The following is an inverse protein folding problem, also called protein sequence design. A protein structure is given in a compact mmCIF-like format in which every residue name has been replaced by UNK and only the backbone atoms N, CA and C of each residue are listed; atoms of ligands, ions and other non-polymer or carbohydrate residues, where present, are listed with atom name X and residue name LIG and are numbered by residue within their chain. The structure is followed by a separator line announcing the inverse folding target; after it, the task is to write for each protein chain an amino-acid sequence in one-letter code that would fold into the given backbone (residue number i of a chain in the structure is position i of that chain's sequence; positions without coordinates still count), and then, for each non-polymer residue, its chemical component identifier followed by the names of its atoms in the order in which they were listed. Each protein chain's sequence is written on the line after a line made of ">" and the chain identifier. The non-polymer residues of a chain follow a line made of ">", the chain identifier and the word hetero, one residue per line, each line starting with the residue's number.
data_IF_100219725778
#
_entry.id   IF_100219725778
#
_cell.length_a   1.000
_cell.length_b   1.000
_cell.length_c   1.000
_cell.angle_alpha   90.00
_cell.angle_beta   90.00
_cell.angle_gamma   90.00
#
_symmetry.space_group_name_H-M   'P 1'
#
loop_
_entity.id
_entity.type
_entity.pdbx_description
1 polymer ?
#
# COMPACT_ATOMS: atom_id res chain seq x y z
N UNK A 1 -26.39 -10.07 19.89
CA UNK A 1 -25.43 -9.44 19.52
C UNK A 1 -25.96 -9.65 17.89
N UNK A 2 -26.28 -8.27 16.62
CA UNK A 2 -26.42 -9.22 15.22
C UNK A 2 -25.42 -9.92 14.75
N UNK A 3 -25.69 -10.01 13.68
CA UNK A 3 -24.76 -10.71 12.72
C UNK A 3 -23.94 -9.65 12.31
N UNK A 4 -24.59 -8.67 12.01
CA UNK A 4 -23.84 -7.52 11.32
C UNK A 4 -22.83 -7.04 11.96
N UNK A 5 -23.08 -7.04 13.52
CA UNK A 5 -21.63 -6.92 14.28
C UNK A 5 -20.77 -7.92 14.30
N UNK A 6 -20.86 -8.65 14.24
CA UNK A 6 -20.09 -10.05 14.09
C UNK A 6 -19.37 -10.16 12.18
N UNK A 7 -20.23 -9.91 11.64
CA UNK A 7 -19.32 -9.73 10.27
C UNK A 7 -18.34 -8.64 10.28
N UNK A 8 -19.00 -7.58 10.52
CA UNK A 8 -18.19 -6.55 9.94
C UNK A 8 -16.76 -6.73 11.32
N UNK A 9 -16.55 -6.98 12.22
CA UNK A 9 -15.44 -7.44 13.16
C UNK A 9 -14.89 -8.18 12.66
N UNK A 10 -15.05 -9.41 11.83
CA UNK A 10 -14.55 -10.56 11.29
C UNK A 10 -13.75 -9.71 9.94
N UNK A 11 -14.23 -9.09 9.11
CA UNK A 11 -13.87 -8.31 8.08
C UNK A 11 -12.60 -7.44 8.59
N UNK A 12 -12.75 -6.24 9.59
CA UNK A 12 -11.71 -5.69 10.56
C UNK A 12 -11.06 -6.69 10.52
N UNK A 13 -10.83 -7.07 11.06
CA UNK A 13 -9.95 -8.21 11.47
C UNK A 13 -8.93 -8.82 10.48
N UNK A 14 -9.70 -9.26 9.56
CA UNK A 14 -8.89 -9.90 8.58
C UNK A 14 -8.31 -8.54 7.57
N UNK A 15 -8.94 -7.25 7.59
CA UNK A 15 -7.97 -6.67 7.03
C UNK A 15 -7.16 -5.88 7.73
N UNK A 16 -7.10 -5.95 8.61
CA UNK A 16 -5.80 -5.26 9.92
C UNK A 16 -4.53 -6.29 9.46
N UNK A 17 -4.84 -7.94 9.56
CA UNK A 17 -4.01 -8.83 9.47
C UNK A 17 -3.15 -8.35 7.95
N UNK A 18 -4.22 -8.83 7.68
CA UNK A 18 -3.37 -8.79 5.29
C UNK A 18 -2.74 -7.21 5.74
N UNK A 19 -2.66 -5.75 5.82
CA UNK A 19 -1.99 -4.93 5.98
C UNK A 19 -0.55 -4.89 6.76
N UNK A 20 -0.93 -5.34 8.26
CA UNK A 20 0.22 -5.59 8.70
C UNK A 20 0.54 -7.29 9.56
N UNK A 21 0.55 -8.31 8.71
CA UNK A 21 0.64 -9.52 9.45
C UNK A 21 1.21 -10.04 10.65
N UNK A 22 2.77 -9.35 10.45
CA UNK A 22 3.94 -9.55 11.80
C UNK A 22 3.18 -9.00 13.44
N UNK A 23 2.08 -8.10 13.22
CA UNK A 23 1.31 -7.56 15.11
C UNK A 23 0.16 -7.92 14.60
N UNK A 24 -0.54 -7.97 13.83
CA UNK A 24 -1.75 -8.24 13.86
C UNK A 24 -2.53 -9.09 14.13
N UNK A 25 -3.21 -10.03 14.52
CA UNK A 25 -3.57 -11.80 15.01
C UNK A 25 -4.52 -12.04 13.04
N UNK A 26 -4.29 -13.07 12.95
CA UNK A 26 -5.29 -13.46 12.19
C UNK A 26 -6.41 -13.82 12.69
N UNK A 27 -7.48 -13.79 11.49
CA UNK A 27 -8.74 -14.44 12.47
C UNK A 27 -8.74 -15.89 12.50
N UNK A 28 -9.71 -16.13 13.43
CA UNK A 28 -10.24 -17.56 13.82
C UNK A 28 -10.71 -17.80 12.53
N UNK A 29 -10.83 -19.23 12.90
CA UNK A 29 -11.67 -20.13 11.72
C UNK A 29 -11.07 -19.66 10.37
N UNK A 30 -9.75 -19.59 9.69
CA UNK A 30 -9.26 -19.39 8.36
C UNK A 30 -7.94 -20.23 8.35
N UNK A 31 -7.79 -20.89 7.71
CA UNK A 31 -6.39 -21.84 7.93
C UNK A 31 -5.48 -21.45 7.24
N UNK A 32 -4.23 -21.50 7.99
CA UNK A 32 -2.69 -20.59 7.89
C UNK A 32 -2.26 -21.05 6.44
N UNK A 33 -2.54 -22.19 5.72
CA UNK A 33 -2.40 -21.71 4.52
C UNK A 33 -3.37 -21.18 3.82
N UNK A 34 -4.19 -21.26 3.69
CA UNK A 34 -5.35 -19.82 3.24
C UNK A 34 -5.03 -18.66 2.99
N UNK A 35 -4.20 -18.39 4.55
CA UNK A 35 -4.43 -16.78 4.77
C UNK A 35 -3.48 -16.56 4.18
N UNK A 36 -1.62 -17.24 4.20
CA UNK A 36 -0.72 -17.35 2.97
C UNK A 36 -1.20 -16.73 1.92
N UNK A 37 -2.19 -17.45 1.13
CA UNK A 37 -2.27 -17.28 -0.15
C UNK A 37 -2.76 -15.59 0.48
N UNK A 38 -4.00 -15.32 0.99
CA UNK A 38 -4.74 -14.04 0.86
C UNK A 38 -3.26 -12.92 1.25
N UNK A 39 -2.84 -13.07 1.78
CA UNK A 39 -1.90 -12.24 2.22
C UNK A 39 -0.63 -12.04 1.57
N UNK A 40 -0.51 -13.05 0.85
CA UNK A 40 0.98 -12.74 -0.74
C UNK A 40 -0.13 -12.27 -1.73
N UNK A 41 -1.45 -12.50 -1.87
CA UNK A 41 -2.10 -11.87 -3.18
C UNK A 41 -2.63 -10.18 -2.77
N UNK A 42 -2.90 -10.10 -1.53
CA UNK A 42 -2.83 -8.60 -0.89
C UNK A 42 -2.09 -7.90 -1.49
N UNK A 43 -0.66 -8.40 -0.36
CA UNK A 43 0.38 -7.12 -1.03
C UNK A 43 1.02 -7.28 -2.29
N UNK A 44 0.73 -8.57 -3.10
CA UNK A 44 1.22 -8.16 -4.66
C UNK A 44 0.24 -7.48 -5.46
N UNK A 45 -0.86 -7.28 -4.91
CA UNK A 45 -1.54 -6.35 -5.87
C UNK A 45 -1.29 -5.09 -5.46
N UNK A 46 -1.07 -4.71 -3.99
CA UNK A 46 -0.89 -3.30 -3.56
C UNK A 46 0.73 -2.66 -4.04
N UNK A 47 1.83 -3.90 -4.03
CA UNK A 47 2.88 -3.31 -4.51
C UNK A 47 2.94 -3.50 -6.42
N UNK A 48 2.07 -4.20 -6.84
CA UNK A 48 2.14 -3.67 -8.49
C UNK A 48 1.50 -2.42 -8.80
N UNK A 49 0.34 -1.98 -8.17
CA UNK A 49 -0.20 -0.41 -7.92
C UNK A 49 0.95 0.49 -7.72
N UNK A 50 1.50 0.45 -6.82
CA UNK A 50 2.79 0.94 -6.38
C UNK A 50 3.74 1.10 -7.45
N UNK A 51 4.33 -0.37 -7.68
CA UNK A 51 5.09 -0.42 -9.23
C UNK A 51 4.52 0.91 -10.54
N UNK A 52 3.49 0.28 -10.60
CA UNK A 52 2.78 1.30 -11.58
C UNK A 52 1.99 2.45 -11.54
N UNK A 53 2.30 3.35 -10.43
CA UNK A 53 1.94 4.50 -9.97
C UNK A 53 3.57 5.36 -10.13
N UNK A 54 4.78 4.58 -9.49
CA UNK A 54 6.28 5.14 -9.39
C UNK A 54 6.97 4.51 -10.02
N UNK A 55 6.94 4.09 -11.33
CA UNK A 55 7.94 2.97 -12.00
C UNK A 55 9.76 3.52 -12.12
N UNK A 56 9.97 4.48 -11.97
CA UNK A 56 11.15 5.36 -11.64
C UNK A 56 11.70 5.20 -10.66
N UNK A 57 11.20 5.25 -9.60
CA UNK A 57 11.48 4.70 -8.17
C UNK A 57 11.42 3.58 -8.00
N UNK A 58 10.47 2.90 -8.44
CA UNK A 58 10.64 1.55 -8.21
C UNK A 58 11.92 0.89 -9.03
N UNK A 59 12.48 1.09 -10.01
CA UNK A 59 13.63 1.04 -10.63
C UNK A 59 14.86 1.20 -10.46
N UNK A 60 15.29 2.68 -9.71
CA UNK A 60 16.18 2.81 -9.03
C UNK A 60 16.78 2.44 -7.68
N UNK A 61 15.30 2.18 -7.15
CA UNK A 61 15.61 1.31 -5.54
C UNK A 61 15.76 -0.21 -5.70
N UNK A 62 16.65 -0.39 -5.03
CA UNK A 62 17.43 -1.87 -4.55
C UNK A 62 15.59 -2.49 -4.34
N UNK A 63 15.23 -3.87 -4.38
CA UNK A 63 14.31 -4.79 -4.66
C UNK A 63 14.14 -4.67 -2.33
N UNK A 64 14.79 -4.45 -1.97
CA UNK A 64 14.53 -5.00 -0.24
C UNK A 64 14.22 -3.78 0.00
N UNK A 65 15.04 -2.47 -0.54
CA UNK A 65 14.44 -1.18 0.34
C UNK A 65 12.82 -0.19 -0.48
N UNK A 66 12.65 -1.30 -1.69
CA UNK A 66 11.55 -1.17 -2.44
C UNK A 66 10.31 -1.78 -1.51
N UNK A 67 10.34 -3.22 -1.73
CA UNK A 67 9.60 -3.76 -0.72
C UNK A 67 9.53 -3.74 0.83
N UNK A 68 10.22 -3.28 1.60
CA UNK A 68 10.47 -2.76 3.05
C UNK A 68 9.71 -1.54 3.24
N UNK A 69 10.05 -0.53 2.09
CA UNK A 69 9.01 0.99 2.33
C UNK A 69 7.46 0.51 1.61
N UNK A 70 7.36 -0.49 0.82
CA UNK A 70 5.78 -0.50 0.59
C UNK A 70 4.85 -1.62 1.75
N UNK A 71 5.83 -2.85 2.25
CA UNK A 71 5.02 -3.12 3.63
C UNK A 71 5.23 -1.91 4.34
N UNK A 72 6.05 -1.02 5.22
CA UNK A 72 6.07 0.10 5.80
C UNK A 72 5.02 0.77 5.63
N UNK A 73 4.43 1.23 4.68
CA UNK A 73 3.73 2.32 4.07
C UNK A 73 1.71 1.38 4.22
N UNK A 74 2.05 -0.01 4.27
CA UNK A 74 0.99 -0.76 4.63
C UNK A 74 0.66 -1.03 6.09
N UNK A 75 1.70 -1.33 6.65
CA UNK A 75 1.31 -1.14 8.25
C UNK A 75 1.39 0.14 9.09
N UNK A 76 1.62 1.12 8.64
CA UNK A 76 1.47 2.51 9.00
C UNK A 76 0.27 3.08 8.97
N UNK A 77 0.56 3.68 7.36
CA UNK A 77 -0.48 3.94 6.95
C UNK A 77 -2.15 3.51 6.79
N UNK A 78 -2.76 4.32 7.40
CA UNK A 78 -4.27 3.90 7.69
C UNK A 78 -4.85 4.45 5.85
N UNK A 79 -5.22 3.93 5.14
CA UNK A 79 -5.54 4.21 3.87
C UNK A 79 -7.28 4.52 3.61
N UNK A 80 -7.62 5.79 3.64
CA UNK A 80 -8.99 6.11 3.88
C UNK A 80 -10.02 6.30 3.14
N UNK A 81 -9.56 5.73 1.55
CA UNK A 81 -10.45 5.17 0.45
C UNK A 81 -9.89 3.92 0.61
N UNK A 82 -11.20 2.91 0.11
CA UNK A 82 -10.97 1.52 -0.73
C UNK A 82 -10.53 1.65 -2.46
N UNK A 83 -10.55 2.95 -2.56
CA UNK A 83 -10.07 2.95 -4.33
C UNK A 83 -8.54 2.79 -4.56
N UNK A 84 -8.29 2.07 -5.01
CA UNK A 84 -6.99 2.01 -5.65
C UNK A 84 -6.55 2.55 -6.47
N UNK A 85 -6.81 3.75 -7.24
CA UNK A 85 -6.34 4.62 -7.95
C UNK A 85 -5.80 5.78 -7.15
N UNK A 86 -6.57 5.92 -5.80
CA UNK A 86 -5.85 6.80 -5.16
C UNK A 86 -4.46 6.73 -3.93
N UNK A 87 -4.29 4.92 -4.31
CA UNK A 87 -3.14 4.52 -3.55
C UNK A 87 -2.14 5.49 -3.95
N UNK A 88 -1.86 5.85 -4.74
CA UNK A 88 -0.83 6.72 -5.31
C UNK A 88 -0.67 8.16 -4.21
N UNK A 89 -1.72 8.22 -4.08
CA UNK A 89 -1.70 10.10 -3.50
C UNK A 89 -1.50 9.58 -1.91
N UNK A 90 -2.23 8.27 -1.43
CA UNK A 90 -2.01 8.29 -0.21
C UNK A 90 -0.80 7.72 0.28
N UNK A 91 0.39 6.95 -0.74
CA UNK A 91 1.95 6.56 -0.62
C UNK A 91 2.56 8.09 -0.56
N UNK A 92 2.57 8.99 -0.85
CA UNK A 92 3.13 10.24 -1.38
C UNK A 92 2.82 10.81 0.23
N UNK A 93 1.53 10.92 0.75
CA UNK A 93 1.15 11.05 1.85
C UNK A 93 2.11 10.61 2.97
N UNK A 94 2.28 9.60 2.90
CA UNK A 94 3.30 8.35 3.92
C UNK A 94 4.41 8.83 4.27
N UNK A 95 5.12 8.83 2.71
CA UNK A 95 6.24 9.28 2.77
C UNK A 95 6.79 10.97 3.13
N UNK A 96 5.90 11.59 3.23
CA UNK A 96 5.93 12.51 3.25
C UNK A 96 6.06 13.24 5.02
N UNK A 97 4.86 12.49 5.29
CA UNK A 97 4.63 12.81 6.97
C UNK A 97 4.56 11.90 8.07
N UNK A 98 4.89 10.52 7.04
CA UNK A 98 4.80 9.24 7.99
C UNK A 98 5.81 8.16 8.02
N UNK A 99 6.94 8.52 7.23
CA UNK A 99 7.97 7.78 6.87
C UNK A 99 9.19 7.96 7.45
N UNK A 100 10.40 7.53 8.24
CA UNK A 100 11.06 7.86 8.69
C UNK A 100 12.12 8.08 7.38
N UNK A 101 13.14 8.71 7.00
CA UNK A 101 13.48 8.95 5.93
C UNK A 101 15.13 7.65 6.64
N UNK A 102 14.96 6.72 5.88
CA UNK A 102 16.58 5.76 5.37
C UNK A 102 17.76 6.65 5.13
N UNK A 103 18.91 6.21 5.70
CA UNK A 103 20.10 6.36 5.55
C UNK A 103 20.31 6.22 3.89
N UNK A 104 20.25 5.11 3.55
CA UNK A 104 20.09 4.56 1.79
C UNK A 104 19.32 5.22 1.02
N UNK A 105 18.21 6.53 1.41
CA UNK A 105 17.75 6.72 0.47
C UNK A 105 18.42 8.12 -0.30
N UNK A 106 17.91 7.94 -1.50
CA UNK A 106 18.47 8.96 -2.71
C UNK A 106 17.91 10.33 -1.77
N UNK A 107 18.78 11.33 -2.39
CA UNK A 107 17.87 12.56 -1.54
C UNK A 107 16.86 13.28 -2.39
N UNK A 108 16.94 12.40 -3.55
CA UNK A 108 15.40 13.40 -4.28
C UNK A 108 14.41 12.07 -4.50
N UNK A 109 14.59 11.37 -3.64
CA UNK A 109 13.17 10.02 -3.57
C UNK A 109 11.94 11.20 -3.09
N UNK A 110 11.54 12.18 -2.62
CA UNK A 110 10.71 12.67 -2.33
C UNK A 110 10.12 13.17 -3.60
N UNK A 111 10.97 13.74 -4.25
CA UNK A 111 10.79 14.99 -5.21
C UNK A 111 10.32 13.99 -6.36
N UNK A 112 10.49 12.90 -6.43
CA UNK A 112 10.96 11.95 -7.72
C UNK A 112 9.42 11.49 -7.75
N UNK A 113 9.16 11.24 -6.55
CA UNK A 113 7.87 9.96 -6.19
C UNK A 113 6.60 11.53 -6.57
N UNK A 114 6.18 12.53 -6.05
CA UNK A 114 5.81 13.68 -6.98
C UNK A 114 5.65 13.49 -7.67
N UNK A 115 6.69 13.55 -8.86
CA UNK A 115 6.59 13.93 -10.18
C UNK A 115 6.30 12.63 -11.20
N UNK A 116 6.66 11.75 -10.76
CA UNK A 116 5.99 10.94 -11.28
C UNK A 116 4.38 10.63 -10.92
N UNK A 117 3.64 10.96 -9.76
CA UNK A 117 2.53 10.80 -9.38
C UNK A 117 1.65 12.21 -10.27
N UNK A 118 2.20 13.04 -10.72
CA UNK A 118 2.26 14.52 -11.28
C UNK A 118 1.59 13.84 -12.60
N UNK A 119 2.60 13.04 -13.19
CA UNK A 119 2.73 12.71 -14.17
C UNK A 119 1.33 11.85 -14.85
N UNK A 120 1.38 11.05 -13.65
CA UNK A 120 -0.16 9.94 -13.80
C UNK A 120 -1.32 10.41 -13.72
N UNK A 121 -1.12 11.78 -12.95
CA UNK A 121 -2.67 12.16 -13.06
C UNK A 121 -2.87 13.10 -13.51
N UNK A 122 -1.84 13.86 -14.54
CA UNK A 122 -2.18 14.66 -15.69
C UNK A 122 -2.35 13.65 -17.09
N UNK A 123 -1.92 12.25 -17.13
CA UNK A 123 -2.34 11.21 -18.08
C UNK A 123 -3.26 11.05 -18.19
N UNK A 124 -4.42 10.58 -16.80
CA UNK A 124 -5.36 10.54 -16.89
C UNK A 124 -6.43 11.58 -16.47
N UNK A 125 -6.01 12.92 -16.59
CA UNK A 125 -7.14 14.17 -17.18
C UNK A 125 -7.11 14.09 -18.20
N UNK A 126 -5.92 13.61 -19.25
CA UNK A 126 -5.70 14.22 -20.56
C UNK A 126 -6.55 12.50 -21.19
N UNK A 127 -6.78 11.69 -20.72
CA UNK A 127 -7.56 10.67 -21.21
C UNK A 127 -9.08 11.13 -20.48
N UNK A 128 -9.55 11.51 -19.99
CA UNK A 128 -11.13 11.75 -19.63
C UNK A 128 -11.52 12.85 -20.51
N UNK A 129 -10.55 13.31 -21.48
CA UNK A 129 -11.29 14.37 -22.09
C UNK A 129 -11.65 14.23 -23.22
N UNK A 130 -11.03 13.26 -24.19
CA UNK A 130 -11.20 12.66 -25.06
C UNK A 130 -12.65 11.82 -25.09
#
# INVERSE_FOLDING_TARGET
>A
MSEAGSFKNLQYQFASHLRNPAEMPSPEGIEERRMQIYRDLFYNNVEGFLAGNFPVLRRILPDRQWHAMARDFLARHRCRTPYFPEIGREFLDYLQHEREPGADDPPFLLELAHYEWAELAIGFSDADRT
#
